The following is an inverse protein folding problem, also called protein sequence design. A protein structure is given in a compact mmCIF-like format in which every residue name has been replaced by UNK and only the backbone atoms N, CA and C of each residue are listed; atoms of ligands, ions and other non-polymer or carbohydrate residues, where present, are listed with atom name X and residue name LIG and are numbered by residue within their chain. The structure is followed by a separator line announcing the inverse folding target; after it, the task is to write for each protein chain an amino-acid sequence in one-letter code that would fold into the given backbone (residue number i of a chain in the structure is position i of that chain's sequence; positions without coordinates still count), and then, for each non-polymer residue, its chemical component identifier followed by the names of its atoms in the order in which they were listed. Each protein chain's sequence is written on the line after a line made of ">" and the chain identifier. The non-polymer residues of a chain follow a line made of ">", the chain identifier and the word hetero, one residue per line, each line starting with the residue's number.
data_IF_354116434589
#
_entry.id   IF_354116434589
#
_cell.length_a   1.000
_cell.length_b   1.000
_cell.length_c   1.000
_cell.angle_alpha   90.00
_cell.angle_beta   90.00
_cell.angle_gamma   90.00
#
_symmetry.space_group_name_H-M   'P 1'
#
loop_
_entity.id
_entity.type
_entity.pdbx_description
1 polymer ?
#
# COMPACT_ATOMS: atom_id res chain seq x y z
N UNK A 1 -43.17 2.97 1.37
CA UNK A 1 -42.50 3.97 2.32
C UNK A 1 -41.25 3.45 3.29
N UNK A 2 -40.19 3.25 2.44
CA UNK A 2 -38.76 3.06 2.71
C UNK A 2 -38.02 3.19 3.12
N UNK A 3 -37.33 3.48 4.16
CA UNK A 3 -36.53 4.04 5.17
C UNK A 3 -35.19 3.92 4.26
N UNK A 4 -34.49 5.27 4.21
CA UNK A 4 -33.34 5.34 3.75
C UNK A 4 -32.15 5.68 4.99
N UNK A 5 -31.98 5.02 5.83
CA UNK A 5 -30.77 5.47 6.98
C UNK A 5 -30.34 3.93 7.02
N UNK A 6 -29.04 3.91 6.92
CA UNK A 6 -28.31 2.61 6.93
C UNK A 6 -27.30 1.54 6.19
N UNK A 7 -27.22 2.34 5.04
CA UNK A 7 -25.98 1.14 3.96
C UNK A 7 -25.20 2.24 3.51
N UNK A 8 -24.28 3.16 4.18
CA UNK A 8 -22.99 3.90 3.82
C UNK A 8 -21.63 3.19 4.28
N UNK A 9 -21.20 2.19 4.14
CA UNK A 9 -20.01 1.15 4.65
C UNK A 9 -19.16 1.24 3.61
N UNK A 10 -17.50 2.08 3.62
CA UNK A 10 -16.75 1.47 3.15
C UNK A 10 -16.35 1.71 1.96
N UNK A 11 -16.20 2.49 0.93
CA UNK A 11 -15.25 3.01 -0.21
C UNK A 11 -14.27 3.54 -0.01
N UNK A 12 -13.12 2.85 -0.48
CA UNK A 12 -11.65 3.31 -0.64
C UNK A 12 -10.77 3.21 0.35
N UNK A 13 -10.04 1.75 0.53
CA UNK A 13 -8.99 1.50 0.47
C UNK A 13 -8.29 1.16 -0.22
N UNK A 14 -7.60 2.10 -0.84
CA UNK A 14 -6.30 1.46 -1.73
C UNK A 14 -5.34 1.33 -1.50
N UNK A 15 -4.39 0.18 -2.07
CA UNK A 15 -3.09 0.00 -1.57
C UNK A 15 -1.91 0.74 -2.40
N UNK A 16 -1.09 1.56 -1.90
CA UNK A 16 -0.29 2.16 -2.78
C UNK A 16 1.26 1.50 -2.51
N UNK A 17 1.77 0.97 -3.86
CA UNK A 17 2.80 0.67 -3.72
C UNK A 17 3.83 2.36 -3.12
N UNK A 18 4.28 2.25 -2.14
CA UNK A 18 5.24 3.66 -1.49
C UNK A 18 6.72 3.25 -1.85
N UNK A 19 6.96 3.08 -3.05
CA UNK A 19 8.41 3.46 -3.48
C UNK A 19 8.33 5.13 -3.18
N UNK A 20 9.09 5.22 -1.83
CA UNK A 20 9.52 6.35 -2.12
C UNK A 20 11.38 6.88 -1.89
N UNK A 21 11.44 7.56 -3.53
CA UNK A 21 12.81 8.30 -3.80
C UNK A 21 12.49 9.61 -4.01
N UNK A 22 13.45 10.32 -3.06
CA UNK A 22 14.14 11.59 -3.86
C UNK A 22 15.30 11.85 -2.67
N UNK A 23 16.39 11.65 -3.61
CA UNK A 23 17.76 12.02 -3.07
C UNK A 23 17.73 13.52 -2.00
N UNK A 24 18.43 13.42 -0.92
CA UNK A 24 18.83 13.88 -0.50
C UNK A 24 19.02 14.40 1.45
N UNK A 25 17.82 14.10 2.10
CA UNK A 25 18.28 13.81 3.68
C UNK A 25 17.60 12.32 4.10
N UNK A 26 17.61 11.65 2.91
CA UNK A 26 17.04 10.05 3.22
C UNK A 26 18.28 8.98 3.35
N UNK A 27 19.33 9.57 3.26
CA UNK A 27 20.71 8.31 2.95
C UNK A 27 20.98 9.05 5.02
N UNK A 28 20.85 9.70 5.24
CA UNK A 28 21.21 9.54 6.82
C UNK A 28 20.93 9.17 7.83
N UNK A 29 19.19 9.33 7.74
CA UNK A 29 18.16 8.41 8.73
C UNK A 29 18.18 7.19 8.30
N UNK A 30 18.91 6.36 6.78
CA UNK A 30 18.96 4.84 6.38
C UNK A 30 20.24 4.32 7.14
N UNK A 31 21.36 5.31 6.95
CA UNK A 31 22.70 4.73 7.50
C UNK A 31 23.26 4.68 9.16
N UNK A 32 22.14 5.76 9.61
CA UNK A 32 21.76 5.33 11.49
C UNK A 32 20.83 4.59 12.10
N UNK A 33 20.17 3.57 11.22
CA UNK A 33 19.64 2.74 11.83
C UNK A 33 20.47 1.10 11.29
N UNK A 34 20.44 0.35 11.96
CA UNK A 34 21.27 -0.85 12.27
C UNK A 34 20.34 -2.05 11.59
N UNK A 35 18.94 -1.73 11.81
CA UNK A 35 17.97 -2.65 11.17
C UNK A 35 17.48 -2.34 9.31
N UNK A 36 17.90 -1.02 9.57
CA UNK A 36 18.37 -0.84 7.37
C UNK A 36 19.49 -0.87 6.40
N UNK A 37 20.33 -1.34 7.46
CA UNK A 37 21.57 -2.20 6.79
C UNK A 37 21.40 -3.59 6.19
N UNK A 38 20.62 -3.80 5.21
CA UNK A 38 20.27 -4.53 4.25
C UNK A 38 20.73 -5.05 3.50
N UNK A 39 21.88 -5.95 2.77
CA UNK A 39 22.42 -6.10 1.93
C UNK A 39 21.22 -6.11 0.67
N UNK A 40 22.05 -5.91 -0.37
CA UNK A 40 21.25 -6.01 -1.39
C UNK A 40 20.62 -6.87 -2.26
N UNK A 41 21.04 -8.13 -1.96
CA UNK A 41 20.55 -9.47 -1.75
C UNK A 41 19.30 -9.89 -0.84
N UNK A 42 18.84 -9.31 0.27
CA UNK A 42 18.11 -8.97 1.27
C UNK A 42 17.13 -8.75 1.31
N UNK A 43 17.08 -7.35 0.49
CA UNK A 43 15.78 -6.35 0.38
C UNK A 43 14.92 -7.34 0.09
N UNK A 44 13.53 -6.54 0.95
CA UNK A 44 12.26 -7.52 0.45
C UNK A 44 11.33 -6.26 0.65
N UNK A 45 10.59 -6.62 -0.39
CA UNK A 45 8.95 -5.69 -0.01
C UNK A 45 8.47 -6.00 1.37
N UNK A 46 8.36 -5.20 2.01
CA UNK A 46 8.14 -5.08 3.45
C UNK A 46 6.89 -5.56 3.92
N UNK A 47 6.04 -4.32 3.74
CA UNK A 47 4.52 -3.88 4.06
C UNK A 47 3.82 -3.39 3.08
N UNK A 48 2.84 -3.29 3.03
CA UNK A 48 1.53 -2.66 2.10
C UNK A 48 0.97 -1.59 2.55
N UNK A 49 0.59 -0.51 1.97
CA UNK A 49 0.04 0.93 2.48
C UNK A 49 -1.38 0.50 2.51
N UNK A 50 -2.52 0.64 3.25
CA UNK A 50 -3.63 1.51 3.20
C UNK A 50 -4.00 2.65 3.04
N UNK A 51 -4.23 3.06 2.27
CA UNK A 51 -4.81 4.62 1.92
C UNK A 51 -6.12 4.41 3.02
N UNK A 52 -6.43 5.70 3.67
CA UNK A 52 -8.15 6.47 4.20
C UNK A 52 -8.08 7.71 3.84
N UNK A 53 -9.33 8.28 3.83
CA UNK A 53 -10.11 9.44 3.45
C UNK A 53 -10.28 9.36 5.30
N UNK A 54 -10.59 8.86 6.10
CA UNK A 54 -10.88 9.35 7.53
C UNK A 54 -9.74 8.65 8.51
N UNK A 55 -8.98 8.76 8.75
CA UNK A 55 -7.59 8.62 9.54
C UNK A 55 -8.16 8.19 10.60
N UNK A 56 -9.16 9.11 11.39
CA UNK A 56 -8.82 9.46 12.73
C UNK A 56 -10.18 7.94 12.81
N UNK A 57 -11.45 7.65 12.21
CA UNK A 57 -12.12 6.97 12.22
C UNK A 57 -11.45 5.44 11.94
N UNK A 58 -10.69 5.57 10.96
CA UNK A 58 -9.87 3.99 10.63
C UNK A 58 -9.15 3.54 12.19
N UNK A 59 -8.65 4.80 12.40
CA UNK A 59 -7.72 4.61 13.61
C UNK A 59 -8.07 3.86 15.11
N UNK A 60 -9.53 4.62 15.35
CA UNK A 60 -10.69 3.98 15.92
C UNK A 60 -11.31 2.77 15.85
N UNK A 61 -11.38 2.32 14.74
CA UNK A 61 -12.29 1.39 14.11
C UNK A 61 -10.99 0.07 14.74
N UNK A 62 -10.22 0.03 13.89
CA UNK A 62 -8.83 -1.06 14.06
C UNK A 62 -8.86 -1.04 15.92
N UNK A 63 -8.53 -0.31 16.82
CA UNK A 63 -8.45 -0.18 17.76
C UNK A 63 -9.12 -0.82 18.29
N UNK A 64 -10.68 -0.47 18.15
CA UNK A 64 -12.02 -1.50 18.61
C UNK A 64 -11.97 -2.72 18.22
N UNK A 65 -11.77 -2.84 17.53
CA UNK A 65 -11.36 -4.41 17.06
C UNK A 65 -10.15 -4.76 17.87
N UNK A 66 -9.55 -4.29 19.00
CA UNK A 66 -8.63 -5.22 19.46
C UNK A 66 -7.51 -5.45 19.09
N UNK A 67 -6.45 -4.17 18.00
CA UNK A 67 -5.30 -4.03 17.44
C UNK A 67 -4.75 -3.51 18.28
N UNK A 68 -3.34 -3.15 18.78
CA UNK A 68 -2.74 -2.35 19.29
C UNK A 68 -2.25 -1.16 17.96
N UNK A 69 -2.44 -0.13 18.16
CA UNK A 69 -2.32 0.73 16.90
C UNK A 69 -1.25 2.04 17.72
N UNK A 70 -0.32 2.69 16.56
CA UNK A 70 0.54 3.17 17.20
C UNK A 70 -0.38 5.19 17.39
N UNK A 71 0.52 6.37 17.76
CA UNK A 71 -0.43 7.19 17.96
C UNK A 71 -0.09 7.94 16.44
N UNK A 72 -1.51 8.53 15.73
CA UNK A 72 -1.28 9.05 14.37
C UNK A 72 -0.02 10.37 14.05
N UNK A 73 0.84 10.34 13.12
CA UNK A 73 1.83 11.02 13.14
C UNK A 73 1.55 11.74 12.02
N UNK A 74 1.81 12.89 11.79
CA UNK A 74 1.66 14.18 10.86
C UNK A 74 3.27 14.34 10.18
N UNK A 75 3.42 13.93 8.91
CA UNK A 75 4.37 14.06 8.19
C UNK A 75 4.43 15.08 7.04
N UNK A 76 5.25 15.70 6.58
CA UNK A 76 5.27 16.40 5.58
C UNK A 76 7.02 17.03 4.66
N UNK A 77 6.76 16.82 3.65
CA UNK A 77 8.16 17.15 2.54
C UNK A 77 7.75 18.14 1.65
N UNK A 78 8.73 19.18 1.34
CA UNK A 78 8.80 19.91 -0.16
C UNK A 78 8.82 18.88 -1.45
N UNK A 79 8.53 19.24 -2.28
CA UNK A 79 8.34 18.69 -3.94
C UNK A 79 9.74 19.79 -4.02
N UNK A 80 10.48 19.00 -5.23
CA UNK A 80 11.78 20.27 -5.69
C UNK A 80 10.91 21.89 -6.35
N UNK A 81 9.90 21.38 -6.51
CA UNK A 81 9.54 22.85 -6.93
C UNK A 81 9.12 23.72 -5.27
N UNK A 82 8.78 23.38 -4.79
CA UNK A 82 8.98 23.79 -3.11
C UNK A 82 7.37 23.70 -2.79
N UNK A 83 6.59 23.16 -3.04
CA UNK A 83 5.02 22.49 -3.02
C UNK A 83 5.53 21.70 -1.31
N UNK A 84 4.63 22.21 -0.28
CA UNK A 84 4.29 21.13 0.82
C UNK A 84 3.35 20.04 0.52
N UNK A 85 4.06 18.76 0.33
CA UNK A 85 3.19 17.82 0.61
C UNK A 85 2.99 17.04 2.10
N UNK A 86 1.73 16.90 2.32
CA UNK A 86 1.61 16.42 3.86
C UNK A 86 0.71 15.24 4.06
N UNK A 87 1.01 14.63 5.22
CA UNK A 87 0.07 12.88 4.96
C UNK A 87 0.23 13.25 6.38
N UNK A 88 -0.75 12.25 6.84
CA UNK A 88 -1.03 11.16 8.46
C UNK A 88 -0.79 10.28 8.21
N UNK A 89 -0.01 9.45 9.16
CA UNK A 89 -0.16 8.03 8.96
C UNK A 89 0.15 7.19 10.84
N UNK A 90 -0.29 5.92 10.51
CA UNK A 90 -0.02 5.42 11.53
C UNK A 90 -0.09 3.78 11.40
N UNK A 91 1.19 3.13 12.24
CA UNK A 91 1.58 1.49 12.13
C UNK A 91 0.29 0.45 12.85
N UNK A 92 -0.40 -0.81 12.76
CA UNK A 92 -0.51 -1.93 13.16
C UNK A 92 0.42 -2.59 14.02
N UNK A 93 0.79 -2.85 15.13
CA UNK A 93 1.84 -3.51 16.18
C UNK A 93 1.48 -5.12 15.91
N UNK A 94 2.15 -6.20 15.56
CA UNK A 94 1.69 -7.54 15.44
C UNK A 94 1.85 -7.50 13.88
N UNK A 95 1.12 -9.14 14.06
CA UNK A 95 1.10 -9.98 12.90
C UNK A 95 0.42 -10.88 12.92
N UNK A 96 -0.27 -11.51 11.60
CA UNK A 96 -0.74 -12.70 11.65
C UNK A 96 0.05 -13.95 10.90
N UNK A 97 0.11 -14.49 11.61
CA UNK A 97 0.83 -15.63 12.04
C UNK A 97 2.32 -15.92 10.91
N UNK A 98 2.63 -14.78 11.33
CA UNK A 98 4.38 -13.94 10.92
C UNK A 98 4.25 -13.16 9.83
N UNK A 99 2.34 -12.56 9.22
CA UNK A 99 2.76 -12.02 8.07
C UNK A 99 2.33 -10.42 8.76
N UNK A 100 3.10 -9.84 8.64
CA UNK A 100 3.25 -8.39 9.35
C UNK A 100 1.85 -7.24 8.78
N UNK A 101 0.91 -6.78 9.80
CA UNK A 101 0.22 -6.14 9.57
C UNK A 101 0.35 -4.74 8.41
N UNK A 102 -0.17 -4.73 7.73
CA UNK A 102 -0.30 -2.93 7.21
C UNK A 102 -0.04 -1.88 8.29
N UNK A 103 0.29 -0.54 7.17
CA UNK A 103 0.18 0.65 7.91
C UNK A 103 -0.73 1.40 7.20
N UNK A 104 -1.45 2.38 7.84
CA UNK A 104 -2.30 2.93 7.32
C UNK A 104 -2.02 4.35 6.92
N UNK A 105 -2.04 5.23 6.09
CA UNK A 105 -2.16 6.69 5.33
C UNK A 105 -3.23 7.48 5.19
N UNK A 106 -2.95 8.61 5.25
CA UNK A 106 -4.03 9.69 4.68
C UNK A 106 -3.15 10.96 4.09
N UNK A 107 -3.26 11.27 2.91
CA UNK A 107 -2.55 12.22 1.82
C UNK A 107 -3.36 13.51 2.47
N UNK A 108 -2.62 14.91 2.99
CA UNK A 108 -3.30 16.18 3.09
C UNK A 108 -4.35 16.69 1.88
N UNK A 109 -3.56 16.43 0.93
CA UNK A 109 -4.88 16.73 0.13
C UNK A 109 -5.93 15.53 -0.89
N UNK A 110 -6.89 15.90 -0.72
CA UNK A 110 -8.09 15.23 -1.87
C UNK A 110 -7.26 14.55 -3.08
N UNK A 111 -7.39 13.87 -3.70
CA UNK A 111 -6.87 12.98 -4.56
C UNK A 111 -7.15 14.01 -6.01
N UNK A 112 -8.47 13.99 -6.57
CA UNK A 112 -9.06 15.11 -7.63
C UNK A 112 -8.51 16.48 -7.35
N UNK A 113 -8.63 17.04 -6.32
CA UNK A 113 -7.64 18.45 -6.26
C UNK A 113 -6.25 18.22 -6.56
N UNK A 114 -5.42 16.78 -5.80
CA UNK A 114 -4.12 16.92 -5.99
C UNK A 114 -3.68 16.74 -7.82
N UNK A 115 -4.25 15.72 -8.60
CA UNK A 115 -4.46 15.34 -9.60
C UNK A 115 -4.71 16.86 -10.56
N UNK A 116 -5.98 17.42 -10.18
CA UNK A 116 -6.19 18.99 -11.26
C UNK A 116 -5.08 19.38 -10.84
N UNK A 117 -4.34 20.04 -9.82
CA UNK A 117 -2.99 20.85 -9.33
C UNK A 117 -1.78 20.31 -10.47
N UNK A 118 -1.72 18.56 -10.53
CA UNK A 118 -0.33 18.33 -11.15
C UNK A 118 -0.59 18.27 -12.83
N UNK A 119 -2.01 17.92 -13.50
CA UNK A 119 -2.14 18.57 -15.00
C UNK A 119 -2.18 19.79 -14.95
N UNK A 120 -2.91 20.66 -14.15
CA UNK A 120 -2.53 22.29 -14.56
C UNK A 120 -1.16 22.70 -14.52
N UNK A 121 -0.30 21.95 -13.30
CA UNK A 121 1.59 22.58 -13.92
C UNK A 121 2.14 21.56 -14.78
N UNK A 122 1.30 20.53 -15.51
CA UNK A 122 1.90 19.38 -16.36
C UNK A 122 2.87 18.86 -15.99
N UNK A 123 2.83 18.70 -14.85
CA UNK A 123 3.63 17.41 -13.89
C UNK A 123 3.09 15.89 -14.06
N UNK A 124 1.76 16.03 -14.78
CA UNK A 124 1.55 14.67 -15.18
C UNK A 124 1.40 13.98 -16.54
N UNK A 125 3.02 14.08 -16.67
CA UNK A 125 3.66 13.87 -18.19
C UNK A 125 3.66 12.41 -18.59
N UNK A 126 2.92 11.77 -19.77
CA UNK A 126 3.00 10.44 -19.58
C UNK A 126 4.29 9.72 -19.58
N UNK A 127 4.50 9.02 -18.25
CA UNK A 127 5.71 8.35 -18.38
C UNK A 127 6.07 7.45 -19.62
N UNK A 128 7.54 7.16 -19.99
CA UNK A 128 7.46 6.70 -21.85
C UNK A 128 7.26 5.41 -22.41
N UNK A 129 6.90 4.37 -20.76
CA UNK A 129 6.69 3.38 -20.99
C UNK A 129 4.82 3.44 -20.83
N UNK A 130 4.21 4.36 -20.69
CA UNK A 130 2.85 4.79 -20.66
C UNK A 130 2.04 4.31 -19.71
N UNK A 131 0.94 4.38 -19.35
CA UNK A 131 -0.05 4.16 -18.00
C UNK A 131 0.55 2.51 -17.44
N UNK A 132 0.69 2.76 -16.24
CA UNK A 132 1.29 1.18 -15.51
C UNK A 132 0.61 1.71 -14.27
N UNK A 133 -0.05 0.57 -13.81
CA UNK A 133 -0.83 0.70 -12.33
C UNK A 133 -0.64 -0.43 -11.70
N UNK A 134 -0.67 -0.55 -10.16
CA UNK A 134 -0.50 -1.72 -9.51
C UNK A 134 -2.11 -2.71 -9.75
N UNK A 135 -2.00 -3.64 -9.89
CA UNK A 135 -2.88 -4.40 -10.15
C UNK A 135 -3.48 -5.35 -9.22
N UNK A 136 -2.33 -5.94 -8.28
CA UNK A 136 -2.34 -6.90 -7.38
C UNK A 136 -0.63 -7.27 -6.47
N UNK A 137 -1.11 -7.45 -5.14
CA UNK A 137 0.17 -7.65 -4.61
C UNK A 137 -0.23 -9.09 -3.89
N UNK A 138 1.26 -10.19 -3.64
CA UNK A 138 0.85 -11.26 -3.61
C UNK A 138 1.48 -11.67 -2.29
N UNK A 139 0.83 -12.24 -1.37
CA UNK A 139 1.98 -12.63 -0.59
C UNK A 139 1.81 -14.10 -0.02
N UNK A 140 2.90 -14.56 0.03
CA UNK A 140 3.37 -15.98 0.56
C UNK A 140 2.84 -16.06 2.52
N UNK A 141 2.09 -16.73 2.41
CA UNK A 141 1.73 -17.15 3.54
C UNK A 141 1.44 -18.62 4.33
N UNK A 142 1.88 -19.42 5.36
CA UNK A 142 1.21 -20.86 5.59
C UNK A 142 0.16 -21.22 5.42
N UNK A 143 -0.75 -20.50 5.71
CA UNK A 143 -2.18 -20.94 5.72
C UNK A 143 -2.95 -19.78 4.51
N UNK A 144 -3.20 -19.64 3.85
CA UNK A 144 -3.75 -18.75 2.64
C UNK A 144 -4.99 -18.66 2.79
N UNK A 145 -5.87 -19.66 3.38
CA UNK A 145 -7.34 -18.97 3.69
C UNK A 145 -7.51 -18.51 5.00
N UNK A 146 -6.48 -18.89 6.23
CA UNK A 146 -6.82 -18.08 7.14
C UNK A 146 -6.39 -16.47 7.03
N UNK A 147 -5.14 -16.85 6.17
CA UNK A 147 -4.49 -15.14 6.38
C UNK A 147 -5.79 -14.65 5.70
N UNK A 148 -6.42 -15.06 4.40
CA UNK A 148 -7.64 -14.25 3.99
C UNK A 148 -8.63 -13.84 4.86
N UNK A 149 -9.16 -14.54 5.42
CA UNK A 149 -10.51 -14.82 6.42
C UNK A 149 -10.09 -13.14 7.23
N UNK A 150 -8.73 -13.47 8.22
CA UNK A 150 -8.34 -12.93 9.00
C UNK A 150 -8.39 -11.46 8.59
N UNK A 151 -8.21 -11.34 7.54
CA UNK A 151 -8.01 -9.59 6.72
C UNK A 151 -9.01 -8.87 6.69
N UNK A 152 -10.04 -9.98 5.77
CA UNK A 152 -11.52 -9.70 5.41
C UNK A 152 -12.11 -9.29 6.61
N UNK A 153 -11.73 -9.90 7.78
CA UNK A 153 -12.65 -9.90 9.06
C UNK A 153 -12.14 -8.32 9.54
N UNK A 154 -11.11 -8.15 9.60
CA UNK A 154 -10.04 -6.62 9.99
C UNK A 154 -10.40 -5.81 9.43
N UNK A 155 -10.32 -5.99 7.89
CA UNK A 155 -9.93 -5.04 6.50
C UNK A 155 -11.50 -4.48 6.05
N UNK A 156 -12.28 -4.99 6.14
CA UNK A 156 -13.50 -5.39 5.45
C UNK A 156 -13.59 -5.77 3.66
N UNK A 157 -12.61 -5.99 3.36
CA UNK A 157 -12.30 -6.09 2.01
C UNK A 157 -13.07 -7.54 1.03
N UNK A 158 -13.93 -7.29 -0.14
CA UNK A 158 -14.68 -8.38 -0.43
C UNK A 158 -13.66 -9.69 -0.71
N UNK A 159 -14.37 -10.55 -0.75
CA UNK A 159 -13.52 -11.57 -0.63
C UNK A 159 -13.60 -12.08 -2.38
N UNK A 160 -12.23 -12.69 -2.66
CA UNK A 160 -12.31 -13.68 -4.20
C UNK A 160 -11.84 -14.92 -3.40
N UNK A 161 -11.31 -15.66 -4.46
CA UNK A 161 -11.32 -17.06 -4.76
C UNK A 161 -10.00 -17.21 -4.29
N UNK A 162 -8.85 -16.32 -4.77
CA UNK A 162 -7.73 -16.86 -4.14
C UNK A 162 -7.22 -15.34 -3.49
N UNK A 163 -8.41 -14.44 -2.81
CA UNK A 163 -7.57 -13.32 -2.22
C UNK A 163 -8.73 -12.46 -1.88
N UNK A 164 -8.29 -11.00 -1.81
CA UNK A 164 -9.41 -10.17 -0.99
C UNK A 164 -9.19 -8.55 -2.27
N UNK A 165 -10.14 -8.04 -2.21
CA UNK A 165 -10.72 -7.27 -3.14
C UNK A 165 -10.24 -5.55 -2.64
N UNK A 166 -9.03 -5.06 -2.58
CA UNK A 166 -8.93 -3.70 -1.65
C UNK A 166 -9.09 -2.39 -3.12
N UNK A 167 -10.51 -2.15 -3.13
CA UNK A 167 -10.67 -1.16 -4.17
C UNK A 167 -10.15 -1.72 -5.46
N UNK A 168 -9.57 -1.38 -6.15
CA UNK A 168 -9.02 -1.38 -7.96
C UNK A 168 -8.11 -2.63 -7.84
N UNK A 169 -7.56 -2.69 -6.31
CA UNK A 169 -6.35 -3.89 -7.05
C UNK A 169 -6.92 -4.75 -5.69
N UNK A 170 -6.05 -5.83 -6.18
CA UNK A 170 -6.31 -7.43 -5.06
C UNK A 170 -5.09 -7.69 -4.44
N UNK A 171 -5.42 -8.58 -2.95
CA UNK A 171 -4.06 -9.27 -2.19
C UNK A 171 -4.54 -10.33 -2.78
N UNK A 172 -3.27 -10.79 -2.92
CA UNK A 172 -4.06 -12.19 -3.20
C UNK A 172 -3.02 -12.76 -1.82
N UNK A 173 -3.17 -14.34 -1.73
CA UNK A 173 -2.12 -15.07 -0.73
C UNK A 173 -2.40 -16.31 -1.41
N UNK A 174 -1.05 -16.80 -1.70
CA UNK A 174 -0.45 -18.07 -1.57
C UNK A 174 0.53 -18.78 -0.70
N UNK A 175 0.11 -20.23 -0.45
CA UNK A 175 0.96 -20.94 0.44
C UNK A 175 2.50 -20.76 0.41
N UNK A 176 2.86 -20.57 1.36
CA UNK A 176 4.65 -20.78 1.47
C UNK A 176 5.31 -20.45 3.03
N UNK A 177 6.23 -20.00 2.61
CA UNK A 177 6.94 -20.18 4.42
C UNK A 177 7.30 -19.09 4.48
N UNK A 178 7.29 -17.71 3.83
CA UNK A 178 7.96 -16.55 3.42
C UNK A 178 7.16 -15.57 4.54
N UNK A 179 5.97 -16.07 4.67
CA UNK A 179 5.05 -14.95 5.32
C UNK A 179 4.84 -13.15 5.37
N UNK A 180 5.14 -12.86 4.30
CA UNK A 180 5.88 -11.61 3.58
C UNK A 180 4.94 -11.56 1.87
N UNK A 181 4.79 -10.43 1.89
CA UNK A 181 4.71 -9.63 0.34
C UNK A 181 6.02 -10.10 -0.63
N UNK A 182 5.78 -11.06 -1.41
CA UNK A 182 6.48 -11.16 -2.58
C UNK A 182 6.56 -10.89 -3.90
N UNK A 183 5.63 -10.23 -4.62
CA UNK A 183 5.30 -9.83 -5.67
C UNK A 183 4.18 -9.30 -6.02
N UNK A 184 4.62 -8.61 -6.47
CA UNK A 184 3.62 -6.79 -7.24
C UNK A 184 3.75 -7.17 -8.81
N UNK A 185 2.15 -7.20 -9.06
CA UNK A 185 1.83 -7.02 -10.45
C UNK A 185 1.03 -6.24 -11.08
N UNK A 186 1.83 -5.36 -11.94
CA UNK A 186 1.16 -4.46 -12.58
C UNK A 186 0.53 -4.42 -13.85
N UNK A 187 -0.49 -3.81 -14.74
CA UNK A 187 -1.09 -3.82 -15.55
C UNK A 187 -0.22 -2.77 -16.55
N UNK A 188 0.39 -2.88 -17.68
CA UNK A 188 1.11 -1.92 -18.24
C UNK A 188 0.09 -1.88 -19.75
N UNK A 189 0.30 -0.37 -20.21
CA UNK A 189 -0.24 -0.16 -21.16
C UNK A 189 0.61 -0.77 -22.47
N UNK A 190 2.25 -0.50 -22.32
CA UNK A 190 3.35 -0.80 -23.59
C UNK A 190 3.05 -2.67 -23.65
N UNK A 191 2.83 -2.74 -24.78
CA UNK A 191 3.28 -3.94 -25.16
C UNK A 191 4.08 -4.35 -24.66
N UNK A 192 5.89 -3.58 -25.15
CA UNK A 192 7.00 -4.63 -24.62
C UNK A 192 7.03 -4.82 -23.18
N UNK A 193 6.41 -3.93 -22.03
CA UNK A 193 6.82 -4.56 -20.75
C UNK A 193 5.52 -5.59 -20.33
N UNK A 194 4.68 -5.97 -21.31
CA UNK A 194 3.81 -7.44 -20.84
C UNK A 194 4.60 -7.94 -20.99
N UNK A 195 4.32 -9.48 -20.00
CA UNK A 195 5.29 -10.60 -19.80
C UNK A 195 6.64 -10.33 -19.19
N UNK A 196 6.98 -8.93 -18.90
CA UNK A 196 8.46 -8.96 -18.23
C UNK A 196 8.04 -9.07 -17.01
N UNK A 197 9.34 -9.33 -16.34
CA UNK A 197 9.75 -9.54 -15.12
C UNK A 197 11.06 -9.10 -14.21
N UNK A 198 10.73 -8.54 -13.07
CA UNK A 198 12.43 -8.43 -12.92
C UNK A 198 11.91 -8.15 -10.74
N UNK A 199 13.81 -8.88 -10.73
CA UNK A 199 13.86 -9.13 -9.14
C UNK A 199 14.38 -8.02 -8.78
N UNK A 200 14.03 -7.82 -7.48
CA UNK A 200 15.18 -6.61 -6.84
C UNK A 200 15.37 -6.87 -5.00
N UNK A 201 16.29 -7.62 -4.82
CA UNK A 201 16.36 -8.23 -4.02
C UNK A 201 15.37 -9.73 -3.73
N UNK A 202 14.86 -9.79 -2.96
CA UNK A 202 13.62 -11.26 -3.09
C UNK A 202 12.66 -10.70 -3.35
N UNK A 203 12.01 -9.47 -3.87
CA UNK A 203 10.86 -8.85 -4.35
C UNK A 203 10.58 -9.34 -5.77
N UNK A 204 9.90 -9.79 -6.33
CA UNK A 204 9.29 -9.77 -7.82
C UNK A 204 8.09 -8.87 -8.30
N UNK A 205 8.52 -8.19 -9.41
CA UNK A 205 7.78 -7.35 -10.05
C UNK A 205 7.57 -7.93 -11.28
N UNK A 206 6.05 -7.89 -11.51
CA UNK A 206 5.28 -8.95 -12.83
C UNK A 206 4.45 -7.66 -13.78
N UNK A 207 4.67 -7.53 -15.28
CA UNK A 207 3.89 -6.76 -16.17
C UNK A 207 3.15 -7.65 -16.93
N UNK A 208 2.09 -7.34 -17.26
CA UNK A 208 0.96 -8.04 -18.05
C UNK A 208 0.14 -6.96 -19.10
#
# INVERSE_FOLDING_TARGET
>A
MLDFRRVVKNRKIQPEAAFCPTKSLGLEWMDSNPRMQIAPENQVLHRVALRTDDIDQTHAELRSQGLQVSPIVNGQRNDPQGNVISWRIFTIDGDFNGLPYPFVLQWGEDDNARLTRLRAQGLDKPHPAGEVTLQSAIFEVQDPQAAREHWHALFGFNELSEGLSAGQQRFLFRQGEANRLVELVFNASDPSLKGQRFRVGRGEYRFQ
#
